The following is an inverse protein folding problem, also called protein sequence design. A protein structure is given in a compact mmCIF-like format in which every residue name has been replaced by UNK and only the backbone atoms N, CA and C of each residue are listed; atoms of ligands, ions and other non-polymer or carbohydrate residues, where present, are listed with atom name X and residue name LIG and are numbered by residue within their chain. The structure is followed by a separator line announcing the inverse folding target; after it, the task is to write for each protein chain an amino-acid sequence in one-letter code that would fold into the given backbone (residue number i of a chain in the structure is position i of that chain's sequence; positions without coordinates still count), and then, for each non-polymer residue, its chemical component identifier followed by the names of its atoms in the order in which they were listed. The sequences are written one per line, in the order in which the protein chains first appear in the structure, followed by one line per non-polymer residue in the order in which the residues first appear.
data_IF_367493387287
#
_entry.id   IF_367493387287
#
_cell.length_a   1.000
_cell.length_b   1.000
_cell.length_c   1.000
_cell.angle_alpha   90.00
_cell.angle_beta   90.00
_cell.angle_gamma   90.00
#
_symmetry.space_group_name_H-M   'P 1'
#
loop_
_entity.id
_entity.type
_entity.pdbx_description
1 polymer ?
#
# COMPACT_ATOMS: atom_id res chain seq x y z
N UNK A 1 30.41 -0.09 -0.76
CA UNK A 1 28.91 0.60 -0.11
C UNK A 1 28.92 1.01 1.36
N UNK A 2 29.43 1.81 1.92
CA UNK A 2 29.47 1.59 3.60
C UNK A 2 28.39 1.72 4.12
N UNK A 3 27.51 0.68 4.63
CA UNK A 3 26.19 0.55 5.02
C UNK A 3 26.53 1.45 6.57
N UNK A 4 25.72 2.87 6.76
CA UNK A 4 25.46 3.31 7.48
C UNK A 4 24.64 2.06 8.88
N UNK A 5 25.62 1.67 9.64
CA UNK A 5 24.57 0.94 10.78
C UNK A 5 23.41 1.66 11.69
N UNK A 6 23.45 3.14 11.44
CA UNK A 6 22.14 3.40 12.25
C UNK A 6 21.09 3.72 11.21
N UNK A 7 20.88 2.78 9.64
CA UNK A 7 19.88 2.66 9.17
C UNK A 7 19.63 1.81 9.09
N UNK A 8 20.38 0.55 9.45
CA UNK A 8 20.12 -0.91 9.48
C UNK A 8 18.65 -1.40 10.24
N UNK A 9 18.14 -0.82 11.37
CA UNK A 9 17.00 -1.16 11.44
C UNK A 9 15.81 -0.94 10.63
N UNK A 10 16.06 0.19 10.41
CA UNK A 10 14.55 0.63 9.44
C UNK A 10 14.75 -0.18 7.95
N UNK A 11 15.91 -0.80 7.24
CA UNK A 11 16.03 -1.79 6.37
C UNK A 11 15.38 -3.07 6.66
N UNK A 12 15.45 -3.62 7.80
CA UNK A 12 15.27 -4.89 8.50
C UNK A 12 13.53 -4.61 8.35
N UNK A 13 12.97 -3.50 8.92
CA UNK A 13 11.46 -3.29 8.98
C UNK A 13 10.95 -3.41 7.70
N UNK A 14 12.07 -2.75 6.86
CA UNK A 14 11.13 -2.55 5.29
C UNK A 14 11.15 -3.85 4.72
N UNK A 15 12.10 -5.16 5.11
CA UNK A 15 12.24 -5.90 4.47
C UNK A 15 11.51 -6.60 5.04
N UNK A 16 10.76 -7.28 6.11
CA UNK A 16 9.66 -7.49 7.16
C UNK A 16 8.47 -6.83 6.32
N UNK A 17 8.07 -5.65 6.16
CA UNK A 17 6.80 -5.32 5.74
C UNK A 17 6.72 -5.88 4.52
N UNK A 18 7.74 -5.50 3.63
CA UNK A 18 7.63 -6.20 2.36
C UNK A 18 7.18 -7.65 2.15
N UNK A 19 8.40 -8.46 3.01
CA UNK A 19 7.83 -10.07 3.28
C UNK A 19 6.44 -10.50 3.36
N UNK A 20 5.86 -9.70 4.71
CA UNK A 20 4.61 -9.82 5.36
C UNK A 20 3.10 -9.41 4.12
N UNK A 21 3.60 -8.16 3.56
CA UNK A 21 2.09 -7.90 2.43
C UNK A 21 2.31 -8.54 1.20
N UNK A 22 3.43 -9.15 0.89
CA UNK A 22 3.41 -9.67 -0.78
C UNK A 22 3.08 -11.54 0.17
N UNK A 23 3.25 -11.72 0.83
CA UNK A 23 2.99 -13.46 1.81
C UNK A 23 1.60 -13.71 1.44
N UNK A 24 1.28 -14.58 0.85
CA UNK A 24 -0.23 -14.97 -0.07
C UNK A 24 -0.85 -13.87 -0.56
N UNK A 25 -0.51 -12.77 -1.31
CA UNK A 25 -1.43 -11.88 -1.68
C UNK A 25 -2.55 -11.86 -2.44
N UNK A 26 -1.80 -12.96 -3.59
CA UNK A 26 -3.50 -13.69 -4.43
C UNK A 26 -4.29 -14.55 -3.85
N UNK A 27 -3.60 -15.37 -2.81
CA UNK A 27 -4.59 -16.50 -2.03
C UNK A 27 -5.04 -16.48 -0.53
N UNK A 28 -4.94 -14.81 -0.32
CA UNK A 28 -5.58 -14.82 1.37
C UNK A 28 -6.23 -13.19 0.96
N UNK A 29 -7.52 -12.95 1.04
CA UNK A 29 -8.73 -14.33 1.16
C UNK A 29 -8.51 -14.53 -0.34
N UNK A 30 -8.87 -16.03 -0.41
CA UNK A 30 -9.02 -16.82 -1.58
C UNK A 30 -9.97 -16.27 -2.82
N UNK A 31 -11.16 -15.55 -2.14
CA UNK A 31 -11.76 -14.81 -3.35
C UNK A 31 -11.88 -13.61 -3.11
N UNK A 32 -11.54 -12.59 -3.77
CA UNK A 32 -11.45 -11.28 -4.03
C UNK A 32 -12.79 -10.33 -3.81
N UNK A 33 -13.18 -9.34 -2.85
CA UNK A 33 -14.54 -9.26 -2.53
C UNK A 33 -14.68 -8.39 -3.97
N UNK A 34 -16.29 -8.05 -3.86
CA UNK A 34 -16.99 -7.31 -4.57
C UNK A 34 -16.03 -5.98 -5.02
N UNK A 35 -15.89 -4.86 -4.10
CA UNK A 35 -15.33 -3.97 -4.08
C UNK A 35 -13.70 -4.19 -5.00
N UNK A 36 -12.95 -5.32 -5.07
CA UNK A 36 -11.62 -5.64 -5.32
C UNK A 36 -12.33 -5.81 -7.22
N UNK A 37 -13.16 -6.84 -6.98
CA UNK A 37 -13.58 -6.62 -8.59
C UNK A 37 -13.92 -5.64 -9.38
N UNK A 38 -14.76 -4.64 -8.79
CA UNK A 38 -15.26 -3.27 -9.35
C UNK A 38 -14.28 -2.33 -9.89
N UNK A 39 -13.31 -2.69 -8.60
CA UNK A 39 -11.80 -1.52 -8.78
C UNK A 39 -11.33 -2.33 -10.15
N UNK A 40 -10.96 -3.67 -9.73
CA UNK A 40 -10.27 -4.15 -11.17
C UNK A 40 -10.68 -4.03 -12.59
N UNK A 41 -12.21 -4.51 -12.87
CA UNK A 41 -12.57 -3.94 -13.61
C UNK A 41 -12.70 -3.05 -14.36
N UNK A 42 -13.10 -1.59 -13.50
CA UNK A 42 -12.55 -0.29 -13.72
C UNK A 42 -11.31 0.35 -14.17
N UNK A 43 -9.88 -0.40 -13.74
CA UNK A 43 -8.62 -0.37 -13.94
C UNK A 43 -8.63 -1.14 -15.65
N UNK A 44 -9.23 -2.17 -15.64
CA UNK A 44 -8.92 -2.80 -16.69
C UNK A 44 -9.52 -1.55 -18.05
N UNK A 45 -11.38 -1.40 -17.87
CA UNK A 45 -11.93 -0.83 -18.79
C UNK A 45 -11.07 0.74 -19.51
N UNK A 46 -10.45 1.29 -17.81
CA UNK A 46 -9.77 2.76 -18.54
C UNK A 46 -8.72 2.24 -19.19
N UNK A 47 -8.18 1.18 -18.80
CA UNK A 47 -6.65 0.49 -19.79
C UNK A 47 -7.01 0.33 -21.30
N UNK A 48 -8.53 -0.09 -21.37
CA UNK A 48 -8.75 -0.46 -23.01
C UNK A 48 -9.41 0.65 -23.39
N UNK A 49 -10.14 1.41 -23.05
CA UNK A 49 -11.29 2.57 -23.71
C UNK A 49 -11.06 3.98 -23.19
N UNK A 50 -10.33 4.43 -22.10
CA UNK A 50 -9.76 5.52 -21.57
C UNK A 50 -11.70 5.95 -20.74
N UNK A 51 -12.36 4.98 -20.72
CA UNK A 51 -13.96 4.65 -19.61
C UNK A 51 -14.07 4.10 -18.84
N UNK A 52 -14.94 4.56 -17.61
CA UNK A 52 -15.25 3.28 -16.54
C UNK A 52 -16.20 2.31 -17.19
N UNK A 53 -16.71 1.48 -15.94
CA UNK A 53 -17.47 0.58 -16.54
C UNK A 53 -18.95 0.74 -17.11
N UNK A 54 -19.48 2.50 -16.84
CA UNK A 54 -20.59 2.52 -17.34
C UNK A 54 -20.27 3.78 -18.78
N UNK A 55 -18.94 3.61 -19.40
CA UNK A 55 -18.69 4.42 -20.37
C UNK A 55 -18.24 5.55 -20.32
N UNK A 56 -18.23 6.38 -18.80
CA UNK A 56 -17.93 7.73 -18.40
C UNK A 56 -16.18 7.81 -18.70
N UNK A 57 -15.83 8.98 -19.18
CA UNK A 57 -14.28 9.01 -19.48
C UNK A 57 -13.39 9.69 -18.51
N UNK A 58 -12.63 8.92 -18.21
CA UNK A 58 -11.63 9.77 -17.24
C UNK A 58 -12.06 9.97 -15.92
N UNK A 59 -13.33 9.11 -14.97
CA UNK A 59 -13.93 9.61 -14.22
C UNK A 59 -13.22 9.63 -13.06
N UNK A 60 -13.45 10.66 -12.27
CA UNK A 60 -12.73 11.59 -10.87
C UNK A 60 -13.64 10.37 -9.89
N UNK A 61 -15.27 9.86 -10.29
CA UNK A 61 -15.87 9.45 -9.00
C UNK A 61 -16.13 8.25 -10.27
N UNK A 62 -15.94 7.05 -9.78
CA UNK A 62 -16.52 5.24 -10.27
C UNK A 62 -18.18 5.19 -9.75
N UNK A 63 -18.83 4.99 -10.94
CA UNK A 63 -20.05 4.45 -10.12
C UNK A 63 -19.83 3.07 -9.96
N UNK A 64 -20.58 2.79 -8.87
CA UNK A 64 -20.86 1.21 -8.67
C UNK A 64 -21.82 0.77 -7.79
N UNK A 65 -22.34 0.40 -7.89
CA UNK A 65 -24.18 -0.24 -7.53
C UNK A 65 -24.97 0.72 -6.45
N UNK A 66 -25.15 1.53 -8.22
CA UNK A 66 -26.00 2.99 -7.59
C UNK A 66 -24.99 3.80 -6.20
N UNK A 67 -24.10 3.48 -6.07
CA UNK A 67 -22.90 4.69 -4.83
C UNK A 67 -21.85 5.35 -5.91
N UNK A 68 -21.09 5.83 -5.14
CA UNK A 68 -19.89 6.63 -6.09
C UNK A 68 -18.70 6.43 -5.53
N UNK A 69 -17.64 6.22 -5.99
CA UNK A 69 -16.47 5.41 -5.51
C UNK A 69 -15.16 6.45 -5.56
N UNK A 70 -14.19 6.98 -5.39
CA UNK A 70 -12.85 7.83 -5.75
C UNK A 70 -11.90 7.00 -7.03
N UNK A 71 -12.14 7.37 -7.71
CA UNK A 71 -11.44 7.24 -9.28
C UNK A 71 -10.18 6.37 -8.98
N UNK A 72 -9.19 6.97 -8.02
CA UNK A 72 -7.62 7.19 -7.80
C UNK A 72 -7.35 5.50 -7.74
N UNK A 73 -7.66 4.96 -6.94
CA UNK A 73 -7.39 3.40 -6.40
C UNK A 73 -7.27 2.59 -7.98
N UNK A 74 -8.42 2.93 -8.99
CA UNK A 74 -8.54 2.44 -10.25
C UNK A 74 -7.53 2.90 -11.08
N UNK A 75 -7.11 4.31 -11.33
CA UNK A 75 -5.50 4.47 -11.93
C UNK A 75 -4.60 4.01 -11.32
N UNK A 76 -4.84 3.81 -9.71
CA UNK A 76 -2.99 3.18 -9.53
C UNK A 76 -3.03 1.82 -10.01
N UNK A 77 -4.15 1.28 -9.88
CA UNK A 77 -4.31 0.18 -10.52
C UNK A 77 -4.21 -0.55 -11.95
N UNK A 78 -4.18 0.66 -12.70
CA UNK A 78 -4.00 0.29 -14.00
C UNK A 78 -2.51 0.16 -14.44
N UNK A 79 -1.53 0.69 -14.24
CA UNK A 79 0.48 0.21 -14.81
C UNK A 79 -0.14 -1.66 -14.22
N UNK A 80 -0.49 -1.74 -13.24
CA UNK A 80 -0.24 -3.14 -12.53
C UNK A 80 -1.26 -4.07 -13.51
N UNK A 81 -2.26 -3.49 -13.88
CA UNK A 81 -3.37 -4.60 -14.69
C UNK A 81 -2.59 -5.09 -16.17
N UNK A 82 -1.95 -3.60 -16.31
CA UNK A 82 -0.93 -3.54 -17.89
C UNK A 82 -0.29 -4.52 -17.76
N UNK A 83 0.91 -4.58 -17.15
CA UNK A 83 1.43 -5.47 -16.90
C UNK A 83 1.43 -6.88 -16.16
N UNK A 84 0.13 -7.19 -15.55
CA UNK A 84 0.56 -8.05 -15.06
C UNK A 84 -0.96 -8.79 -15.15
N UNK A 85 -1.82 -8.45 -16.46
CA UNK A 85 -3.02 -8.82 -16.47
C UNK A 85 -4.13 -8.28 -15.27
N UNK A 86 -5.58 -8.73 -16.00
CA UNK A 86 -6.60 -8.29 -14.56
C UNK A 86 -6.56 -9.85 -13.75
N UNK A 87 -5.93 -9.87 -12.78
CA UNK A 87 -6.14 -11.03 -11.63
C UNK A 87 -5.92 -10.12 -10.44
N UNK A 88 -6.33 -10.84 -9.25
CA UNK A 88 -6.25 -10.24 -8.21
C UNK A 88 -4.80 -10.00 -7.23
N UNK A 89 -3.64 -10.31 -7.97
CA UNK A 89 -2.21 -9.74 -7.32
C UNK A 89 -2.34 -8.49 -7.86
N UNK A 90 -2.95 -8.03 -9.25
CA UNK A 90 -2.45 -7.27 -9.64
C UNK A 90 -3.42 -5.69 -9.30
N UNK A 91 -4.32 -6.29 -8.58
CA UNK A 91 -5.38 -4.86 -7.98
C UNK A 91 -5.18 -4.46 -7.04
N UNK A 92 -4.61 -5.94 -6.43
CA UNK A 92 -4.36 -5.48 -4.66
C UNK A 92 -2.45 -5.09 -4.35
N UNK A 93 -1.88 -4.70 -5.43
CA UNK A 93 -0.66 -4.26 -5.83
C UNK A 93 -0.44 -3.06 -5.40
N UNK A 94 -1.44 -2.26 -5.90
CA UNK A 94 -1.31 -0.79 -5.44
C UNK A 94 -1.40 -0.48 -3.78
N UNK A 95 -2.04 -0.91 -3.09
CA UNK A 95 -2.04 -1.23 -1.63
C UNK A 95 -0.76 -1.85 -1.33
N UNK A 96 -0.51 -2.62 -1.45
CA UNK A 96 0.97 -3.38 -0.94
C UNK A 96 2.15 -2.23 -1.21
N UNK A 97 2.08 -1.53 -2.21
CA UNK A 97 3.32 -0.83 -3.04
C UNK A 97 3.25 0.81 -1.87
N UNK A 98 1.94 0.94 -1.66
CA UNK A 98 1.60 2.30 -0.90
C UNK A 98 1.76 1.75 0.63
N UNK A 99 1.37 0.56 1.18
CA UNK A 99 1.89 0.20 2.39
C UNK A 99 3.49 0.40 2.48
N UNK A 100 3.98 0.02 1.96
CA UNK A 100 5.60 0.09 1.98
C UNK A 100 5.95 1.40 1.70
N UNK A 101 5.45 2.26 1.37
CA UNK A 101 6.06 3.50 1.48
C UNK A 101 5.60 4.13 3.06
N UNK A 102 4.34 4.34 3.38
CA UNK A 102 3.86 4.52 4.49
C UNK A 102 4.96 3.99 5.39
N UNK A 103 5.64 3.00 5.72
CA UNK A 103 6.49 2.97 6.31
C UNK A 103 8.01 3.97 6.88
N UNK A 104 7.92 4.08 5.15
CA UNK A 104 9.02 5.16 5.19
C UNK A 104 9.01 6.33 5.46
N UNK A 105 7.60 7.08 5.26
CA UNK A 105 7.23 7.62 5.27
C UNK A 105 6.66 8.08 7.11
N UNK A 106 6.36 7.38 7.82
CA UNK A 106 6.29 7.46 8.86
C UNK A 106 7.57 7.40 9.68
N UNK A 107 8.52 6.78 9.16
CA UNK A 107 9.98 7.28 9.60
C UNK A 107 10.47 8.49 9.72
N UNK A 108 9.83 8.76 8.57
CA UNK A 108 10.40 10.57 8.61
C UNK A 108 10.00 11.39 8.80
N UNK A 109 8.54 11.27 9.37
CA UNK A 109 7.20 12.12 9.94
C UNK A 109 8.12 11.84 11.62
N UNK A 110 8.41 10.54 12.29
CA UNK A 110 8.50 10.24 13.34
C UNK A 110 10.29 11.34 13.61
N UNK A 111 11.06 11.07 13.13
CA UNK A 111 12.43 11.50 12.83
C UNK A 111 11.83 13.31 12.84
N UNK A 112 11.28 13.65 12.09
CA UNK A 112 11.22 15.25 12.19
C UNK A 112 10.76 15.29 13.67
N UNK A 113 9.27 14.69 13.47
CA UNK A 113 8.68 15.42 15.22
C UNK A 113 9.57 15.11 16.54
N UNK A 114 10.61 13.81 16.18
CA UNK A 114 11.66 13.68 17.61
C UNK A 114 13.09 14.45 17.47
N UNK A 115 12.67 15.23 16.21
CA UNK A 115 13.79 15.85 16.05
C UNK A 115 14.20 17.17 17.27
N UNK A 116 15.25 17.08 18.33
CA UNK A 116 15.67 17.72 19.00
C UNK A 116 14.84 17.22 20.41
N UNK A 117 14.54 16.24 20.06
CA UNK A 117 13.49 15.86 21.72
C UNK A 117 14.92 14.77 22.19
N UNK A 118 15.46 15.18 23.39
CA UNK A 118 16.72 14.51 23.89
C UNK A 118 15.63 12.88 24.60
N UNK A 119 16.31 11.81 24.26
CA UNK A 119 16.05 10.50 24.46
C UNK A 119 15.28 10.56 25.71
N UNK A 120 14.21 10.12 26.71
CA UNK A 120 13.93 9.88 28.07
C UNK A 120 15.10 8.99 27.89
N UNK A 121 15.94 9.05 28.60
CA UNK A 121 16.47 8.24 29.71
C UNK A 121 15.62 7.76 31.03
N UNK A 122 14.89 6.40 30.08
CA UNK A 122 14.59 5.48 31.66
C UNK A 122 15.35 5.16 32.16
N UNK A 123 15.89 5.83 33.24
CA UNK A 123 17.08 5.83 34.71
C UNK A 123 15.96 5.02 35.60
N UNK A 124 14.87 5.12 35.53
CA UNK A 124 13.81 4.35 36.86
C UNK A 124 13.74 3.19 36.22
N UNK A 125 13.71 2.36 35.14
CA UNK A 125 13.29 1.07 34.73
C UNK A 125 14.36 0.69 35.20
N UNK A 126 14.97 0.16 37.10
CA UNK A 126 15.41 -1.04 37.43
C UNK A 126 15.03 -1.82 37.78
N UNK A 127 14.46 -2.54 36.59
CA UNK A 127 13.80 -4.15 36.92
C UNK A 127 15.07 -4.73 37.50
N UNK A 128 15.06 -4.69 38.92
CA UNK A 128 15.56 -5.75 39.89
C UNK A 128 14.53 -6.87 39.75
N UNK A 129 15.06 -7.58 38.76
CA UNK A 129 15.12 -9.01 38.69
C UNK A 129 16.39 -9.73 39.84
N UNK A 130 15.95 -9.74 41.07
CA UNK A 130 16.64 -10.84 41.88
C UNK A 130 16.31 -11.92 41.66
#
# INVERSE_FOLDING_TARGET
MKFNIKLLPLFLVILVAIFFRFYQLGSVPPQPTVDEVSLGYNAYSILNTGSDEYGTRLPVLLRAYDDYRPALYSYLAVPFVKFFGLNVVSVRLPSVVLSVLTVVAVYFLTRYLTNGIKPIQLKYLSLDVS
#
